data_IF_113984989369
#
_entry.id   IF_113984989369
#
_cell.length_a   1.000
_cell.length_b   1.000
_cell.length_c   1.000
_cell.angle_alpha   90.00
_cell.angle_beta   90.00
_cell.angle_gamma   90.00
#
_symmetry.space_group_name_H-M   'P 1'
#
loop_
_entity.id
_entity.type
_entity.pdbx_description
1 polymer ?
#
# COMPACT_ATOMS: atom_id res chain seq x y z
N UNK A 1 -10.23 -31.49 0.80
CA UNK A 1 -10.08 -30.93 -0.65
C UNK A 1 -10.69 -29.53 -0.14
N UNK A 2 -11.70 -29.41 1.13
CA UNK A 2 -12.25 -27.81 1.57
C UNK A 2 -11.01 -26.71 2.14
N UNK A 3 -10.27 -27.28 2.74
CA UNK A 3 -9.11 -26.79 3.65
C UNK A 3 -8.04 -26.52 3.04
N UNK A 4 -7.62 -26.54 1.61
CA UNK A 4 -6.93 -26.28 0.68
C UNK A 4 -7.70 -25.13 -0.15
N UNK A 5 -8.23 -25.17 -0.37
CA UNK A 5 -9.56 -24.11 -1.07
C UNK A 5 -9.56 -22.51 -0.39
N UNK A 6 -10.10 -23.22 1.39
CA UNK A 6 -10.22 -21.87 2.28
C UNK A 6 -8.90 -21.04 2.49
N UNK A 7 -7.45 -21.42 2.61
CA UNK A 7 -6.36 -21.14 2.57
C UNK A 7 -6.29 -20.73 1.41
N UNK A 8 -6.39 -20.96 -0.15
CA UNK A 8 -6.29 -20.76 -1.53
C UNK A 8 -6.89 -19.37 -1.00
N UNK A 9 -8.42 -19.28 -0.61
CA UNK A 9 -9.11 -18.03 -0.57
C UNK A 9 -8.49 -17.22 0.08
N UNK A 10 -7.93 -17.10 1.36
CA UNK A 10 -7.54 -16.06 2.19
C UNK A 10 -5.96 -15.73 1.42
N UNK A 11 -5.07 -16.49 0.89
CA UNK A 11 -3.90 -15.80 0.45
C UNK A 11 -4.53 -15.21 -1.19
N UNK A 12 -5.89 -15.68 -1.94
CA UNK A 12 -6.08 -14.79 -2.72
C UNK A 12 -6.76 -13.44 -2.26
N UNK A 13 -7.70 -13.65 -0.75
CA UNK A 13 -7.81 -12.57 -0.65
C UNK A 13 -7.09 -11.29 -0.03
N UNK A 14 -6.16 -11.84 0.84
CA UNK A 14 -5.20 -10.87 1.19
C UNK A 14 -4.26 -10.59 0.12
N UNK A 15 -3.97 -11.35 -1.15
CA UNK A 15 -3.24 -10.87 -2.05
C UNK A 15 -4.42 -9.94 -3.21
N UNK A 16 -5.42 -10.10 -3.04
CA UNK A 16 -6.62 -9.48 -3.67
C UNK A 16 -6.53 -7.56 -3.12
N UNK A 17 -6.52 -8.03 -1.93
CA UNK A 17 -6.60 -6.61 -1.08
C UNK A 17 -5.44 -5.61 -0.34
N UNK A 18 -4.11 -6.41 -0.85
CA UNK A 18 -2.77 -6.04 -1.21
C UNK A 18 -2.43 -5.30 -2.41
N UNK A 19 -2.70 -6.22 -3.14
CA UNK A 19 -2.11 -6.14 -5.18
C UNK A 19 -2.53 -4.69 -5.29
N UNK A 20 -3.98 -3.95 -4.88
CA UNK A 20 -4.66 -2.88 -4.96
C UNK A 20 -3.92 -1.70 -4.39
N UNK A 21 -3.87 -2.21 -3.22
CA UNK A 21 -2.71 -0.95 -2.47
C UNK A 21 -1.43 -0.36 -3.17
N UNK A 22 -0.72 -1.30 -3.78
CA UNK A 22 0.79 -1.23 -4.61
C UNK A 22 0.45 -1.25 -5.67
N UNK A 23 -0.27 -2.16 -6.30
CA UNK A 23 -0.03 -2.15 -8.07
C UNK A 23 -0.85 -1.52 -8.75
N UNK A 24 -1.77 -0.53 -8.16
CA UNK A 24 -3.26 0.26 -9.42
C UNK A 24 -2.55 1.52 -9.28
N UNK A 25 -2.04 2.22 -10.36
CA UNK A 25 -2.29 3.41 -11.34
C UNK A 25 -3.41 4.11 -10.74
N UNK A 26 -4.54 3.10 -10.20
CA UNK A 26 -5.58 4.04 -9.37
C UNK A 26 -5.40 4.76 -8.11
N UNK A 27 -4.58 4.04 -7.32
CA UNK A 27 -4.35 5.48 -6.13
C UNK A 27 -3.98 6.70 -6.73
N UNK A 28 -2.69 6.62 -7.70
CA UNK A 28 -2.52 8.04 -8.29
C UNK A 28 -3.15 8.53 -9.03
N UNK A 29 -4.34 7.95 -9.93
CA UNK A 29 -5.33 8.46 -10.45
C UNK A 29 -6.03 8.93 -9.20
N UNK A 30 -6.69 8.58 -7.96
CA UNK A 30 -7.56 8.75 -7.15
C UNK A 30 -6.77 10.29 -6.34
N UNK A 31 -5.57 10.61 -6.27
CA UNK A 31 -4.90 11.86 -6.24
C UNK A 31 -5.12 12.71 -6.92
N UNK A 32 -5.75 12.70 -8.57
CA UNK A 32 -6.45 13.93 -9.04
C UNK A 32 -7.69 13.84 -9.16
N UNK A 33 -8.68 12.55 -8.86
CA UNK A 33 -10.02 12.87 -8.19
C UNK A 33 -10.20 13.64 -7.03
N UNK A 34 -9.05 13.61 -6.35
CA UNK A 34 -9.50 13.74 -4.58
C UNK A 34 -8.80 15.56 -4.80
N UNK A 35 -7.78 15.61 -5.16
CA UNK A 35 -7.25 17.07 -5.65
C UNK A 35 -7.78 17.73 -6.82
N UNK A 36 -8.00 19.22 -6.41
CA UNK A 36 -9.06 19.61 -7.22
C UNK A 36 -7.59 20.88 -7.98
N UNK A 37 -6.92 19.77 -8.85
CA UNK A 37 -5.76 20.04 -9.56
C UNK A 37 -5.76 20.65 -10.52
N UNK A 38 -5.57 21.63 -11.13
CA UNK A 38 -5.67 22.58 -12.49
C UNK A 38 -4.48 22.53 -12.90
N UNK A 39 -3.78 21.10 -13.09
CA UNK A 39 -2.04 20.86 -14.02
C UNK A 39 -2.75 20.94 -15.48
N UNK A 40 -2.12 22.05 -16.29
CA UNK A 40 -2.01 21.36 -18.08
C UNK A 40 -2.08 20.22 -18.39
N UNK A 41 -2.31 19.21 -19.05
CA UNK A 41 -1.81 18.75 -19.72
C UNK A 41 -2.03 17.20 -18.53
N UNK A 42 -3.11 16.96 -17.97
CA UNK A 42 -3.21 16.13 -16.45
C UNK A 42 -2.94 14.94 -16.68
N UNK A 43 -3.98 14.64 -18.22
CA UNK A 43 -4.01 13.59 -18.49
C UNK A 43 -2.28 12.43 -19.09
N UNK A 44 -1.50 13.40 -19.91
CA UNK A 44 -0.08 13.07 -20.21
C UNK A 44 0.25 13.01 -18.67
N UNK A 45 0.46 13.55 -17.72
CA UNK A 45 1.34 13.68 -16.73
C UNK A 45 0.97 12.05 -15.81
N UNK A 46 -0.38 12.12 -15.93
CA UNK A 46 -0.81 10.94 -15.12
C UNK A 46 -0.17 9.42 -16.46
N UNK A 47 -0.24 9.62 -17.44
CA UNK A 47 0.41 8.51 -18.15
C UNK A 47 2.00 8.55 -17.97
N UNK A 48 2.58 9.62 -17.75
CA UNK A 48 3.73 9.64 -17.55
C UNK A 48 4.14 9.06 -16.02
N UNK A 49 3.31 9.21 -14.97
CA UNK A 49 3.66 8.77 -13.61
C UNK A 49 3.54 7.19 -13.88
N UNK A 50 2.42 6.86 -13.95
CA UNK A 50 1.97 5.17 -14.64
C UNK A 50 2.87 4.72 -15.02
N UNK A 51 3.86 5.28 -16.16
CA UNK A 51 4.81 4.68 -17.13
C UNK A 51 5.62 4.18 -16.10
N UNK A 52 6.64 5.69 -15.95
CA UNK A 52 7.41 5.78 -14.84
C UNK A 52 7.50 4.49 -13.17
N UNK A 53 6.45 4.36 -13.10
CA UNK A 53 6.85 2.64 -12.33
C UNK A 53 6.70 1.49 -12.91
N UNK A 54 6.37 1.27 -14.05
CA UNK A 54 6.25 0.31 -15.27
C UNK A 54 7.92 0.42 -15.96
N UNK A 55 8.60 1.45 -15.91
CA UNK A 55 9.99 1.34 -16.49
C UNK A 55 10.55 2.79 -17.30
N UNK A 56 9.73 3.63 -17.41
CA UNK A 56 9.48 4.77 -18.06
C UNK A 56 10.03 5.74 -17.31
N UNK A 57 10.46 7.31 -17.81
CA UNK A 57 11.15 8.47 -17.77
C UNK A 57 10.05 9.36 -17.12
N UNK A 58 10.50 10.47 -16.19
CA UNK A 58 9.69 11.63 -15.99
C UNK A 58 10.20 12.41 -16.23
N UNK A 59 9.51 13.47 -17.63
CA UNK A 59 9.92 14.70 -18.17
C UNK A 59 9.46 16.17 -17.76
N UNK A 60 8.04 15.56 -16.98
CA UNK A 60 7.17 17.09 -16.46
C UNK A 60 7.79 17.31 -14.93
N UNK A 61 8.76 16.76 -14.70
CA UNK A 61 8.95 16.83 -13.18
C UNK A 61 10.36 17.66 -13.15
N UNK A 62 10.82 18.30 -11.94
CA UNK A 62 11.57 19.09 -11.76
C UNK A 62 12.62 18.32 -11.28
N UNK A 63 14.13 18.07 -11.48
CA UNK A 63 14.93 17.25 -11.46
C UNK A 63 14.73 17.01 -9.61
N UNK A 64 14.85 17.78 -8.85
CA UNK A 64 14.70 17.77 -7.47
C UNK A 64 13.37 16.24 -7.30
N UNK A 65 12.58 16.53 -7.44
CA UNK A 65 10.83 15.66 -7.32
C UNK A 65 11.84 14.15 -8.30
N UNK A 66 12.45 14.27 -9.84
CA UNK A 66 12.39 12.85 -10.11
C UNK A 66 13.44 12.29 -9.21
N UNK A 67 14.63 12.72 -8.61
CA UNK A 67 15.38 12.09 -8.04
C UNK A 67 14.24 11.47 -6.42
N UNK A 68 13.59 12.47 -6.08
CA UNK A 68 12.43 11.83 -4.94
C UNK A 68 11.74 10.45 -5.67
N UNK A 69 11.30 10.81 -7.12
CA UNK A 69 10.27 9.83 -7.34
C UNK A 69 10.93 8.47 -7.45
N UNK A 70 12.49 8.41 -8.40
CA UNK A 70 13.06 7.66 -8.52
C UNK A 70 13.37 6.61 -7.16
N UNK A 71 13.57 7.49 -5.92
CA UNK A 71 13.76 6.32 -4.58
C UNK A 71 12.35 5.98 -4.29
N UNK A 72 11.14 7.07 -4.34
CA UNK A 72 10.14 5.72 -4.24
C UNK A 72 9.98 4.78 -5.16
N UNK A 73 10.18 4.80 -6.39
CA UNK A 73 9.97 3.93 -7.15
C UNK A 73 11.08 2.87 -6.63
N UNK A 74 11.94 2.78 -5.98
CA UNK A 74 13.37 2.01 -5.43
C UNK A 74 12.37 1.53 -4.36
N UNK A 75 12.12 2.33 -3.30
CA UNK A 75 11.22 1.48 -2.09
C UNK A 75 9.97 1.12 -2.62
N UNK A 76 9.39 1.27 -2.83
CA UNK A 76 7.81 0.26 -4.03
C UNK A 76 8.30 -0.62 -4.56
N UNK A 77 9.51 -0.57 -5.26
CA UNK A 77 9.83 -1.70 -6.30
C UNK A 77 10.35 -3.24 -5.03
N UNK A 78 11.17 -2.83 -4.28
CA UNK A 78 11.39 -3.57 -3.26
C UNK A 78 10.77 -4.05 -2.12
N UNK A 79 9.98 -3.37 -1.36
CA UNK A 79 9.08 -3.73 -1.09
C UNK A 79 7.86 -4.64 -1.42
N UNK A 80 7.81 -4.39 -2.72
CA UNK A 80 6.74 -5.41 -3.49
C UNK A 80 7.24 -6.80 -3.76
N UNK A 81 9.10 -6.73 -4.01
CA UNK A 81 10.09 -7.80 -3.88
C UNK A 81 10.09 -9.18 -2.83
N UNK A 82 10.06 -8.12 -1.58
CA UNK A 82 10.19 -8.74 -0.20
C UNK A 82 9.08 -9.29 0.03
N UNK A 83 7.24 -8.90 0.07
CA UNK A 83 6.53 -8.81 0.43
C UNK A 83 6.03 -10.22 -0.86
N UNK A 84 6.08 -10.42 -1.76
CA UNK A 84 6.14 -11.88 -2.50
C UNK A 84 6.89 -12.68 -2.40
N UNK A 85 8.16 -12.87 -1.70
CA UNK A 85 8.99 -13.74 -1.37
C UNK A 85 8.62 -13.88 -0.14
N UNK A 86 7.77 -13.16 0.92
CA UNK A 86 7.39 -13.73 2.17
C UNK A 86 6.15 -14.51 2.36
N UNK A 87 5.17 -14.05 0.89
CA UNK A 87 3.97 -14.92 0.41
C UNK A 87 4.57 -15.98 0.23
N UNK A 88 5.49 -16.39 -0.45
CA UNK A 88 5.92 -17.49 -1.16
C UNK A 88 6.59 -18.30 -0.25
N UNK A 89 7.69 -17.46 0.53
CA UNK A 89 8.32 -18.48 2.23
C UNK A 89 6.64 -19.00 2.83
N UNK A 90 5.93 -18.53 3.20
CA UNK A 90 4.49 -18.59 3.89
C UNK A 90 3.93 -20.20 3.38
N UNK A 91 3.78 -19.63 1.83
CA UNK A 91 2.87 -20.49 1.10
C UNK A 91 3.70 -22.11 1.25
N UNK A 92 4.42 -21.92 1.11
CA UNK A 92 5.96 -23.35 1.01
C UNK A 92 6.05 -24.03 2.60
N UNK A 93 5.96 -23.14 3.33
CA UNK A 93 6.16 -23.70 4.76
C UNK A 93 4.98 -23.73 5.54
N UNK A 94 3.69 -23.73 4.72
CA UNK A 94 2.30 -23.85 5.90
C UNK A 94 2.04 -25.69 5.86
N UNK A 95 2.12 -25.85 7.33
CA UNK A 95 1.72 -27.32 7.59
C UNK A 95 0.11 -27.43 7.49
N UNK A 96 -0.97 -28.05 7.19
CA UNK A 96 -2.25 -27.86 7.62
C UNK A 96 -2.67 -27.70 8.46
N UNK A 97 -1.67 -29.01 9.79
CA UNK A 97 -2.24 -28.41 11.01
C UNK A 97 -2.20 -27.03 11.92
N UNK A 98 -1.34 -26.17 11.13
CA UNK A 98 -0.81 -24.94 11.93
C UNK A 98 -1.48 -23.96 10.74
N UNK A 99 -2.40 -23.81 10.35
CA UNK A 99 -3.53 -23.45 9.12
C UNK A 99 -5.01 -22.57 10.02
N UNK A 100 -5.37 -23.58 11.12
CA UNK A 100 -6.56 -22.87 11.70
C UNK A 100 -6.23 -22.48 12.96
N UNK A 101 -4.60 -22.83 14.03
CA UNK A 101 -4.32 -21.52 15.31
C UNK A 101 -3.99 -21.04 15.04
N UNK A 102 -3.57 -20.51 13.53
CA UNK A 102 -2.73 -19.40 12.95
C UNK A 102 -3.47 -18.44 12.80
N UNK A 103 -4.82 -18.55 12.04
CA UNK A 103 -5.71 -17.51 11.59
C UNK A 103 -6.57 -17.00 13.01
N UNK A 104 -6.53 -17.55 13.77
CA UNK A 104 -6.96 -15.98 14.95
C UNK A 104 -5.72 -15.23 15.46
N UNK A 105 -4.61 -16.12 15.47
CA UNK A 105 -3.70 -15.37 15.75
C UNK A 105 -3.02 -13.92 14.92
N UNK A 106 -3.18 -14.61 13.52
CA UNK A 106 -3.30 -13.70 12.35
C UNK A 106 -4.25 -12.37 12.40
N UNK A 107 -5.75 -12.57 12.90
CA UNK A 107 -6.25 -11.56 13.08
C UNK A 107 -6.24 -10.89 13.97
N UNK A 108 -5.69 -11.24 14.97
CA UNK A 108 -6.10 -10.86 16.34
C UNK A 108 -4.34 -9.57 16.10
N UNK A 109 -3.39 -10.26 15.53
CA UNK A 109 -2.32 -9.40 14.52
C UNK A 109 -2.72 -8.35 13.62
N UNK A 110 -3.32 -8.83 12.89
CA UNK A 110 -4.05 -7.57 11.89
C UNK A 110 -4.98 -6.75 12.31
N UNK A 111 -5.76 -6.85 13.52
CA UNK A 111 -6.17 -5.78 14.13
C UNK A 111 -5.44 -5.20 15.45
N UNK A 112 -4.42 -5.61 15.61
CA UNK A 112 -3.03 -4.71 16.45
C UNK A 112 -2.65 -4.31 15.69
N UNK A 113 -2.42 -4.94 14.35
CA UNK A 113 -1.87 -3.82 13.12
C UNK A 113 -2.71 -2.96 13.04
N UNK A 114 -3.65 -2.63 13.22
CA UNK A 114 -4.73 -1.43 12.11
C UNK A 114 -4.89 -0.83 13.17
N UNK A 115 -4.99 -1.02 14.68
CA UNK A 115 -4.92 -0.11 15.74
C UNK A 115 -3.48 0.92 15.94
N UNK A 116 -2.63 0.02 15.21
CA UNK A 116 -1.36 0.93 15.67
C UNK A 116 -1.08 1.41 14.25
N UNK A 117 -1.50 1.30 13.25
CA UNK A 117 -1.62 2.22 12.15
C UNK A 117 -3.25 3.76 12.27
N UNK A 118 -4.27 3.25 13.27
CA UNK A 118 -4.46 4.11 13.66
C UNK A 118 -4.22 5.54 14.75
N UNK A 119 -3.62 5.15 15.33
CA UNK A 119 -3.21 5.75 16.39
C UNK A 119 -1.82 6.56 15.80
N UNK A 120 -0.85 6.03 14.89
CA UNK A 120 -0.09 7.05 13.72
C UNK A 120 -0.68 7.76 13.44
N UNK A 121 -1.74 7.48 12.91
CA UNK A 121 -2.56 8.39 11.74
C UNK A 121 -3.05 9.32 12.27
N UNK A 122 -3.21 9.27 13.87
CA UNK A 122 -4.16 10.14 14.44
C UNK A 122 -2.58 11.42 14.72
N UNK A 123 -1.16 11.15 14.39
CA UNK A 123 -0.64 11.91 14.75
C UNK A 123 0.44 11.51 13.33
N UNK A 124 -0.63 12.18 12.20
CA UNK A 124 0.16 12.02 11.13
C UNK A 124 1.47 12.84 10.53
N UNK A 125 1.42 13.90 10.99
CA UNK A 125 2.65 14.69 10.37
C UNK A 125 4.10 14.22 11.24
N UNK A 126 4.03 13.54 12.34
CA UNK A 126 4.86 13.18 12.90
C UNK A 126 5.59 11.82 12.21
N UNK A 127 4.54 10.89 12.00
CA UNK A 127 4.88 9.93 11.23
C UNK A 127 5.00 9.66 9.75
N UNK A 128 4.64 10.57 8.92
CA UNK A 128 4.80 11.45 7.67
C UNK A 128 5.97 11.58 7.48
N UNK A 129 6.54 12.70 8.48
CA UNK A 129 8.18 12.90 8.54
C UNK A 129 9.26 11.97 9.21
N UNK A 130 8.85 11.03 9.65
CA UNK A 130 9.93 9.91 10.45
C UNK A 130 9.71 8.68 9.21
N UNK A 131 8.61 8.47 8.69
CA UNK A 131 8.91 7.52 7.29
C UNK A 131 9.80 8.17 6.35
N UNK A 132 9.23 9.29 5.92
CA UNK A 132 10.62 10.12 4.58
C UNK A 132 12.13 9.78 5.35
N UNK A 133 12.21 10.21 6.34
CA UNK A 133 13.78 10.30 6.83
C UNK A 133 14.38 8.94 6.97
N UNK A 134 13.23 7.67 7.25
CA UNK A 134 13.65 6.58 7.30
C UNK A 134 14.23 5.91 5.86
N UNK A 135 13.41 6.31 4.84
CA UNK A 135 13.05 5.42 3.90
C UNK A 135 13.56 6.53 2.74
N UNK A 136 13.71 7.81 2.80
CA UNK A 136 14.36 8.43 1.54
C UNK A 136 15.80 9.33 2.30
N UNK A 137 16.44 9.26 1.50
CA UNK A 137 17.78 10.34 1.45
C UNK A 137 17.74 11.83 0.74
N UNK A 138 16.96 11.71 -0.24
CA UNK A 138 16.47 12.98 -1.14
C UNK A 138 15.50 14.45 -0.79
N UNK A 139 15.62 15.23 -0.98
CA UNK A 139 14.66 16.42 -0.63
C UNK A 139 12.71 15.67 -1.00
N UNK A 140 12.28 15.38 -0.08
CA UNK A 140 10.68 15.42 0.35
C UNK A 140 9.72 16.66 0.36
N UNK A 141 10.34 17.15 1.52
CA UNK A 141 9.59 18.15 1.16
C UNK A 141 9.42 19.75 -0.01
N UNK A 142 8.85 19.58 -0.65
CA UNK A 142 8.45 20.25 -1.91
C UNK A 142 7.72 21.83 -1.48
N UNK A 143 7.80 22.86 -2.18
CA UNK A 143 7.50 24.39 -1.94
C UNK A 143 5.83 23.67 -2.49
N UNK A 144 4.49 24.79 -2.00
CA UNK A 144 3.29 24.43 -3.01
C UNK A 144 3.29 24.46 -4.69
N UNK A 145 3.77 25.31 -4.97
CA UNK A 145 3.99 25.07 -6.67
C UNK A 145 4.44 23.81 -7.20
N UNK A 146 4.82 23.19 -6.75
CA UNK A 146 5.33 22.06 -7.23
C UNK A 146 4.64 20.78 -7.52
N UNK A 147 4.97 20.29 -8.94
CA UNK A 147 3.93 19.34 -9.36
C UNK A 147 3.45 18.14 -8.48
N UNK A 148 3.98 17.75 -7.57
CA UNK A 148 4.18 16.18 -6.60
C UNK A 148 3.47 16.87 -5.50
N UNK A 149 3.37 18.48 -5.54
CA UNK A 149 2.76 18.43 -3.96
C UNK A 149 1.04 18.94 -4.55
N UNK A 150 0.88 19.15 -5.95
CA UNK A 150 -0.28 19.92 -7.18
C UNK A 150 -0.82 17.83 -6.72
N UNK A 151 -0.17 17.22 -7.35
CA UNK A 151 -0.72 15.60 -7.47
C UNK A 151 -0.81 14.93 -6.20
N UNK A 152 0.14 15.16 -5.35
CA UNK A 152 0.04 14.17 -4.44
C UNK A 152 0.07 14.96 -3.20
N UNK A 153 -0.41 16.17 -2.80
CA UNK A 153 -0.50 16.63 -1.71
C UNK A 153 -1.02 16.28 -0.27
N UNK A 154 -1.36 16.38 1.27
CA UNK A 154 -2.15 15.67 2.34
C UNK A 154 -2.65 15.17 1.86
N UNK A 155 -3.91 15.49 1.12
CA UNK A 155 -5.10 14.84 1.17
C UNK A 155 -4.85 12.97 0.37
N UNK A 156 -4.06 12.67 -0.61
CA UNK A 156 -3.76 12.01 -0.99
C UNK A 156 -3.09 10.81 -0.24
N UNK A 157 -2.29 10.98 0.12
CA UNK A 157 -1.68 10.19 1.54
C UNK A 157 -2.44 9.71 2.65
N UNK A 158 -3.60 10.81 2.95
CA UNK A 158 -4.63 10.82 4.08
C UNK A 158 -5.43 9.39 3.30
N UNK A 159 -6.35 9.99 2.19
CA UNK A 159 -7.41 8.84 1.55
C UNK A 159 -6.61 7.19 1.67
N UNK A 160 -5.16 7.54 0.79
CA UNK A 160 -3.92 6.23 0.69
C UNK A 160 -4.49 5.48 2.28
N UNK A 161 -3.87 6.07 3.26
CA UNK A 161 -4.09 5.21 4.65
C UNK A 161 -5.21 5.27 4.78
N UNK A 162 -6.49 5.70 4.98
CA UNK A 162 -7.53 5.31 5.36
C UNK A 162 -8.11 3.94 4.25
N UNK A 163 -8.30 4.51 3.03
CA UNK A 163 -8.56 2.87 2.26
C UNK A 163 -7.12 1.37 2.54
N UNK A 164 -5.79 1.90 3.25
CA UNK A 164 -5.38 1.16 3.65
C UNK A 164 -5.45 0.55 5.20
N UNK A 165 -6.14 1.16 5.38
CA UNK A 165 -6.35 0.71 7.02
C UNK A 165 -7.69 0.13 7.17
N UNK A 166 -8.39 0.42 6.30
CA UNK A 166 -10.05 -0.37 6.35
C UNK A 166 -10.16 -1.78 5.05
N UNK A 167 -8.72 -1.58 4.45
CA UNK A 167 -8.50 -3.07 4.08
C UNK A 167 -7.94 -3.98 4.79
N UNK A 168 -7.00 -3.56 5.47
CA UNK A 168 -6.78 -4.40 6.86
C UNK A 168 -7.81 -4.82 8.07
N UNK A 169 -8.56 -3.74 8.23
CA UNK A 169 -9.29 -4.51 9.19
C UNK A 169 -10.67 -5.58 8.44
N UNK A 170 -11.02 -5.32 7.09
CA UNK A 170 -11.53 -5.89 6.42
C UNK A 170 -11.19 -7.39 6.21
N UNK A 171 -9.35 -7.41 6.06
CA UNK A 171 -8.94 -8.84 5.80
C UNK A 171 -9.04 -9.39 7.43
N UNK A 172 -8.72 -8.68 8.48
CA UNK A 172 -9.18 -9.18 9.96
C UNK A 172 -10.43 -9.86 9.84
N UNK A 173 -11.55 -9.55 9.55
CA UNK A 173 -12.52 -9.87 9.61
C UNK A 173 -12.91 -11.05 8.30
N UNK A 174 -12.42 -11.13 7.70
CA UNK A 174 -12.54 -12.68 6.45
C UNK A 174 -11.42 -13.67 7.51
N UNK A 175 -10.56 -13.18 8.26
CA UNK A 175 -9.44 -14.54 8.95
C UNK A 175 -10.35 -15.12 10.01
N UNK A 176 -11.04 -14.32 11.05
CA UNK A 176 -12.44 -14.60 12.04
C UNK A 176 -13.16 -15.63 10.98
N UNK A 177 -13.75 -15.32 10.15
CA UNK A 177 -15.29 -15.33 9.59
C UNK A 177 -14.35 -17.15 9.08
N UNK A 178 -13.39 -17.45 8.18
CA UNK A 178 -13.02 -18.07 8.05
C UNK A 178 -12.89 -19.50 8.99
N UNK A 179 -11.91 -18.62 9.97
CA UNK A 179 -11.89 -19.69 11.37
C UNK A 179 -13.02 -20.20 11.83
N UNK A 180 -14.10 -19.48 11.62
CA UNK A 180 -15.31 -19.84 12.62
C UNK A 180 -16.23 -20.84 11.58
N UNK A 181 -16.03 -20.91 10.45
CA UNK A 181 -16.61 -22.17 9.32
C UNK A 181 -15.97 -23.39 9.65
N UNK A 182 -14.80 -22.90 9.44
CA UNK A 182 -13.81 -24.16 9.51
C UNK A 182 -14.17 -24.80 11.07
N UNK A 183 -14.28 -24.39 12.27
CA UNK A 183 -14.72 -25.28 13.27
C UNK A 183 -16.07 -26.08 13.42
N UNK A 184 -17.12 -25.98 12.35
CA UNK A 184 -18.05 -26.72 12.18
C UNK A 184 -18.06 -27.48 11.60
#
# INVERSE_FOLDING_TARGET
MKIILSFLLVVVAVLAAIIPLFTHPLLYSIGYAVNDVQVENKFEVTREVTKFFSGGELTSFSEVERVHLEEVRSVYTTGRIILAALLLFIILNIKKKFLFSSLRQTSVFIFVLAGVLFVLGLNWSWFFTQFHQVLFSSQWMFSFDTLSIQLWGGNFFVVGAILAWLQLVQIGFVCIGIESISRQ
#
